data_IF_127594495247
#
_entry.id   IF_127594495247
#
_cell.length_a   1.000
_cell.length_b   1.000
_cell.length_c   1.000
_cell.angle_alpha   90.00
_cell.angle_beta   90.00
_cell.angle_gamma   90.00
#
_symmetry.space_group_name_H-M   'P 1'
#
loop_
_entity.id
_entity.type
_entity.pdbx_description
1 polymer ?
#
# COMPACT_ATOMS: atom_id res chain seq x y z
N UNK A 1 -20.39 7.93 62.18
CA UNK A 1 -19.80 8.35 61.24
C UNK A 1 -18.53 7.85 60.16
N UNK A 2 -18.08 6.82 60.54
CA UNK A 2 -16.95 6.42 60.26
C UNK A 2 -17.16 5.44 58.93
N UNK A 3 -18.25 4.68 58.52
CA UNK A 3 -18.89 3.70 57.80
C UNK A 3 -19.15 3.57 56.24
N UNK A 4 -19.40 4.94 55.94
CA UNK A 4 -19.73 5.79 55.03
C UNK A 4 -18.99 6.26 53.88
N UNK A 5 -17.66 6.72 54.93
CA UNK A 5 -16.26 7.45 53.70
C UNK A 5 -15.81 6.12 53.06
N UNK A 6 -15.52 5.11 53.95
CA UNK A 6 -15.23 3.69 53.57
C UNK A 6 -15.73 3.07 52.02
N UNK A 7 -17.00 3.16 52.38
CA UNK A 7 -17.93 2.73 50.90
C UNK A 7 -17.65 3.55 49.77
N UNK A 8 -17.56 4.69 49.92
CA UNK A 8 -17.51 5.78 49.03
C UNK A 8 -16.04 5.94 48.44
N UNK A 9 -15.31 5.30 48.68
CA UNK A 9 -13.55 5.46 48.84
C UNK A 9 -13.43 4.30 47.67
N UNK A 10 -14.36 2.87 47.92
CA UNK A 10 -14.39 1.80 47.62
C UNK A 10 -14.53 1.72 45.95
N UNK A 11 -15.57 2.33 45.72
CA UNK A 11 -16.51 2.88 44.70
C UNK A 11 -15.54 3.50 43.63
N UNK A 12 -15.01 4.72 44.46
CA UNK A 12 -14.27 5.53 43.69
C UNK A 12 -12.53 4.79 42.97
N UNK A 13 -11.91 3.66 43.55
CA UNK A 13 -11.20 2.68 43.76
C UNK A 13 -11.02 1.74 42.50
N UNK A 14 -12.54 1.01 42.61
CA UNK A 14 -13.33 0.19 41.58
C UNK A 14 -13.65 0.83 40.13
N UNK A 15 -14.20 2.05 40.47
CA UNK A 15 -14.20 2.73 39.37
C UNK A 15 -12.75 3.18 38.22
N UNK A 16 -11.91 3.55 39.24
CA UNK A 16 -10.75 3.57 38.22
C UNK A 16 -9.65 2.51 38.14
N UNK A 17 -10.18 1.61 38.75
CA UNK A 17 -9.69 0.07 37.98
C UNK A 17 -10.24 -0.55 36.70
N UNK A 18 -11.81 -0.38 36.78
CA UNK A 18 -12.55 -0.55 35.98
C UNK A 18 -11.71 0.35 34.47
N UNK A 19 -11.82 1.37 34.68
CA UNK A 19 -11.26 2.43 33.26
C UNK A 19 -9.12 2.24 33.19
N UNK A 20 -8.69 1.23 34.21
CA UNK A 20 -7.75 0.89 33.73
C UNK A 20 -7.35 -0.35 33.11
N UNK A 21 -8.47 -1.15 33.31
CA UNK A 21 -8.78 -2.67 32.70
C UNK A 21 -9.35 -1.86 31.17
N UNK A 22 -9.87 -0.79 30.81
CA UNK A 22 -10.10 -0.91 29.60
C UNK A 22 -9.19 -0.52 28.65
N UNK A 23 -8.46 0.59 29.39
CA UNK A 23 -7.04 1.17 28.35
C UNK A 23 -6.09 -0.03 28.09
N UNK A 24 -6.34 -1.23 28.88
CA UNK A 24 -5.19 -2.32 28.68
C UNK A 24 -5.87 -3.41 27.49
N UNK A 25 -7.23 -3.15 27.46
CA UNK A 25 -7.63 -3.97 26.30
C UNK A 25 -8.17 -3.60 24.85
N UNK A 26 -7.06 -2.18 24.76
CA UNK A 26 -7.44 -1.71 23.65
C UNK A 26 -6.14 -2.19 22.84
N UNK A 27 -5.23 -2.29 22.82
CA UNK A 27 -3.99 -2.39 22.68
C UNK A 27 -3.72 -3.44 21.61
N UNK A 28 -4.77 -4.48 21.11
CA UNK A 28 -4.63 -5.61 20.09
C UNK A 28 -6.05 -5.64 19.44
N UNK A 29 -6.79 -4.37 19.56
CA UNK A 29 -7.96 -4.40 18.93
C UNK A 29 -8.00 -4.38 17.31
N UNK A 30 -8.24 -4.71 16.75
CA UNK A 30 -8.28 -5.22 15.34
C UNK A 30 -9.95 -5.09 15.25
N UNK A 31 -9.95 -3.80 14.08
CA UNK A 31 -10.81 -2.98 13.65
C UNK A 31 -11.10 -3.60 12.05
N UNK A 32 -12.43 -3.36 11.32
CA UNK A 32 -13.20 -4.06 9.97
C UNK A 32 -13.63 -2.92 9.16
N UNK A 33 -12.87 -2.68 8.04
CA UNK A 33 -13.58 -1.45 7.25
C UNK A 33 -13.82 -2.10 5.79
N UNK A 34 -14.76 -2.05 5.23
CA UNK A 34 -14.95 -2.96 3.95
C UNK A 34 -14.30 -4.08 3.88
N UNK A 35 -13.03 -4.52 3.10
CA UNK A 35 -12.37 -6.07 2.96
C UNK A 35 -10.86 -5.87 3.75
N UNK A 36 -11.33 -4.39 4.81
CA UNK A 36 -9.81 -4.38 5.52
C UNK A 36 -10.07 -4.74 6.57
N UNK A 37 -8.91 -5.23 7.39
CA UNK A 37 -8.90 -5.06 9.10
C UNK A 37 -7.34 -4.49 8.83
N UNK A 38 -7.86 -4.01 10.14
CA UNK A 38 -6.72 -2.63 10.37
C UNK A 38 -6.73 -2.60 12.09
N UNK A 39 -5.40 -2.13 12.74
CA UNK A 39 -5.26 -1.23 14.13
C UNK A 39 -4.63 0.14 14.26
N UNK A 40 -4.82 1.15 14.79
CA UNK A 40 -4.08 2.78 15.16
C UNK A 40 -3.43 1.89 15.70
N UNK A 41 -2.36 3.43 15.34
CA UNK A 41 -0.97 3.49 15.52
C UNK A 41 -0.29 4.67 15.61
N UNK A 42 0.80 4.98 16.67
CA UNK A 42 1.20 6.12 15.87
C UNK A 42 2.34 6.26 14.73
N UNK A 43 2.28 7.52 14.19
CA UNK A 43 3.10 7.68 13.39
C UNK A 43 4.85 7.58 13.34
N UNK A 44 5.53 7.06 14.53
CA UNK A 44 6.66 6.53 14.98
C UNK A 44 6.71 6.03 16.25
N UNK A 45 5.45 5.33 16.57
CA UNK A 45 5.72 4.34 17.57
C UNK A 45 4.07 3.82 18.05
N UNK A 46 4.19 2.39 18.69
CA UNK A 46 2.78 1.60 18.36
C UNK A 46 1.66 2.34 18.85
N UNK A 47 1.93 2.99 19.70
CA UNK A 47 0.85 3.79 20.21
C UNK A 47 0.60 5.13 20.27
N UNK A 48 -0.21 5.33 19.80
CA UNK A 48 -0.43 6.84 19.14
C UNK A 48 -0.08 7.91 20.92
N UNK A 49 0.15 8.98 20.16
CA UNK A 49 0.61 9.92 21.61
C UNK A 49 -0.61 11.04 21.60
N UNK A 50 -1.29 11.04 20.81
CA UNK A 50 -3.10 11.35 20.52
C UNK A 50 -3.32 11.53 19.73
N UNK A 51 -4.57 12.05 18.83
CA UNK A 51 -5.18 11.57 17.88
C UNK A 51 -4.69 12.35 16.63
N UNK A 52 -4.09 13.44 16.62
CA UNK A 52 -2.86 13.77 15.44
C UNK A 52 -1.40 13.00 15.23
N UNK A 53 -1.73 12.50 15.96
CA UNK A 53 -0.51 11.10 15.98
C UNK A 53 -0.93 9.93 15.64
N UNK A 54 -2.66 9.46 15.43
CA UNK A 54 -3.07 8.47 14.95
C UNK A 54 -2.82 8.57 13.41
N UNK A 55 -1.90 7.10 13.32
CA UNK A 55 -2.59 6.51 11.33
C UNK A 55 -2.94 5.15 11.71
N UNK A 56 -3.27 4.48 10.87
CA UNK A 56 -3.47 3.21 10.58
C UNK A 56 -2.21 2.65 9.69
N UNK A 57 -2.58 1.09 10.43
CA UNK A 57 -2.00 0.15 9.93
C UNK A 57 -2.92 -0.83 9.49
N UNK A 58 -3.05 -0.74 8.13
CA UNK A 58 -3.16 -2.13 7.73
C UNK A 58 -3.06 -3.84 7.96
N UNK A 59 -3.61 -4.75 8.53
CA UNK A 59 -3.06 -5.84 9.55
C UNK A 59 -3.73 -7.17 8.92
N UNK A 60 -4.39 -7.34 7.90
CA UNK A 60 -5.08 -7.73 7.25
C UNK A 60 -6.47 -7.81 6.28
N UNK A 61 -6.94 -9.17 5.65
CA UNK A 61 -8.20 -9.11 5.14
C UNK A 61 -9.50 -9.45 5.80
N UNK A 62 -10.66 -8.95 6.03
CA UNK A 62 -11.80 -9.30 5.75
C UNK A 62 -12.03 -10.80 5.00
N UNK A 63 -12.96 -11.96 5.17
CA UNK A 63 -12.94 -12.89 4.64
C UNK A 63 -13.94 -12.34 3.50
N UNK A 64 -14.45 -11.92 2.98
CA UNK A 64 -14.81 -11.41 1.64
C UNK A 64 -13.65 -10.52 0.91
N UNK A 65 -13.30 -9.59 1.82
CA UNK A 65 -11.48 -9.27 1.15
C UNK A 65 -10.80 -10.01 0.60
N UNK A 66 -10.56 -11.30 1.28
CA UNK A 66 -9.42 -12.43 1.07
C UNK A 66 -10.49 -13.21 -0.56
N UNK A 67 -11.41 -13.28 -0.64
CA UNK A 67 -12.02 -13.51 -2.36
C UNK A 67 -11.61 -12.60 -2.69
N UNK A 68 -11.35 -11.74 -2.78
CA UNK A 68 -11.49 -10.82 -4.09
C UNK A 68 -10.34 -10.91 -4.73
N UNK A 69 -10.25 -10.47 -6.47
CA UNK A 69 -8.88 -10.98 -7.24
C UNK A 69 -8.41 -9.84 -7.17
N UNK A 70 -8.99 -8.24 -6.98
CA UNK A 70 -8.08 -7.40 -7.22
C UNK A 70 -8.46 -6.15 -6.15
N UNK A 71 -7.45 -5.49 -5.09
CA UNK A 71 -7.47 -4.61 -4.18
C UNK A 71 -7.03 -3.51 -3.77
N UNK A 72 -7.47 -2.46 -3.87
CA UNK A 72 -6.79 -1.27 -3.67
C UNK A 72 -6.63 -0.41 -2.51
N UNK A 73 -5.93 -0.67 -1.92
CA UNK A 73 -5.22 -0.38 -0.27
C UNK A 73 -5.96 0.86 0.32
N UNK A 74 -6.63 1.18 1.18
CA UNK A 74 -7.43 2.99 1.22
C UNK A 74 -6.00 3.45 1.74
N UNK A 75 -6.72 5.23 0.92
CA UNK A 75 -5.32 5.67 1.53
C UNK A 75 -5.57 6.47 2.81
N UNK A 76 -6.73 6.51 2.81
CA UNK A 76 -7.13 6.66 4.41
C UNK A 76 -8.92 5.79 4.71
N UNK A 77 -9.35 5.70 6.03
CA UNK A 77 -10.37 4.76 6.47
C UNK A 77 -10.85 6.31 7.65
N UNK A 78 -12.07 6.33 7.85
CA UNK A 78 -13.19 7.71 8.18
C UNK A 78 -12.21 8.63 8.54
N UNK A 79 -11.49 9.39 7.36
CA UNK A 79 -10.64 10.49 7.18
C UNK A 79 -9.46 10.07 8.18
N UNK A 80 -9.21 8.70 8.91
CA UNK A 80 -7.32 8.91 9.12
C UNK A 80 -6.69 8.32 8.56
N UNK A 81 -5.73 8.77 7.79
CA UNK A 81 -4.36 7.96 6.78
C UNK A 81 -3.92 6.77 7.11
N UNK A 82 -3.66 6.69 6.25
CA UNK A 82 -3.27 4.82 6.07
C UNK A 82 -1.87 5.09 5.59
N UNK A 83 -1.27 4.59 6.61
CA UNK A 83 0.37 4.84 6.38
C UNK A 83 1.19 3.07 6.59
N UNK A 84 0.81 2.23 6.76
CA UNK A 84 1.74 1.10 7.25
C UNK A 84 0.32 -0.45 6.41
N UNK A 85 1.47 -1.26 6.17
CA UNK A 85 1.17 -2.53 5.28
C UNK A 85 1.59 -3.37 6.41
N UNK A 86 1.06 -4.27 6.93
CA UNK A 86 1.19 -4.96 7.91
C UNK A 86 1.81 -4.28 9.73
N UNK A 87 2.32 -4.96 10.47
CA UNK A 87 2.50 -4.32 11.54
C UNK A 87 2.98 -5.73 12.85
N UNK A 88 4.12 -5.48 13.66
CA UNK A 88 4.76 -6.07 14.71
C UNK A 88 3.24 -6.67 15.70
N UNK A 89 3.30 -8.06 15.92
CA UNK A 89 2.48 -8.26 16.67
C UNK A 89 2.97 -8.88 17.86
N UNK A 90 2.53 -8.26 19.26
CA UNK A 90 2.85 -8.24 20.14
C UNK A 90 2.78 -9.82 21.09
N UNK A 91 3.74 -10.92 21.04
CA UNK A 91 3.74 -12.13 20.81
C UNK A 91 4.82 -12.22 21.83
N UNK A 92 5.08 -13.75 22.69
CA UNK A 92 6.80 -13.71 23.25
C UNK A 92 8.08 -13.90 21.72
N UNK A 93 7.59 -13.85 20.98
CA UNK A 93 8.47 -14.03 19.65
C UNK A 93 8.27 -13.10 18.46
N UNK A 94 8.73 -11.73 17.95
CA UNK A 94 8.67 -10.95 17.14
C UNK A 94 8.11 -11.91 15.87
N UNK A 95 6.43 -11.55 15.92
CA UNK A 95 5.57 -12.08 14.94
C UNK A 95 4.81 -10.66 14.12
N UNK A 96 4.62 -10.66 12.92
CA UNK A 96 4.06 -9.82 12.12
C UNK A 96 2.58 -10.13 11.87
N UNK A 97 1.66 -9.22 11.22
CA UNK A 97 0.25 -9.26 10.60
C UNK A 97 0.51 -9.19 9.27
N UNK A 98 0.22 -10.54 8.10
CA UNK A 98 -0.33 -10.53 6.73
C UNK A 98 -1.42 -10.80 6.44
N UNK A 99 -1.34 -10.23 5.03
CA UNK A 99 -3.03 -10.17 4.32
C UNK A 99 -2.85 -11.70 4.03
N UNK A 100 -3.88 -12.24 4.21
CA UNK A 100 -4.51 -14.03 3.62
C UNK A 100 -5.10 -13.90 2.69
N UNK A 101 -4.62 -14.29 1.28
CA UNK A 101 -6.00 -14.61 0.29
C UNK A 101 -5.38 -15.41 -0.48
N UNK A 102 -5.60 -16.40 -1.19
CA UNK A 102 -5.68 -17.65 -2.27
C UNK A 102 -5.90 -16.66 -3.31
N UNK A 103 -6.68 -16.27 -3.76
CA UNK A 103 -7.72 -15.37 -4.76
C UNK A 103 -6.68 -14.02 -5.34
N UNK A 104 -6.58 -13.63 -4.49
CA UNK A 104 -5.51 -11.74 -5.11
C UNK A 104 -4.54 -12.40 -6.15
N UNK A 105 -5.39 -11.34 -7.14
CA UNK A 105 -4.13 -11.72 -8.24
C UNK A 105 -3.45 -10.58 -8.62
N UNK A 106 -3.87 -8.65 -8.12
CA UNK A 106 -3.67 -7.54 -7.73
C UNK A 106 -3.83 -6.85 -6.32
N UNK A 107 -2.25 -6.34 -5.85
CA UNK A 107 -2.52 -5.66 -4.76
C UNK A 107 -2.08 -4.22 -4.87
N UNK A 108 -2.74 -2.63 -5.13
CA UNK A 108 -2.17 -1.93 -5.66
C UNK A 108 -2.38 -0.73 -4.12
N UNK A 109 -1.02 -0.73 -3.88
CA UNK A 109 -0.73 0.18 -2.35
C UNK A 109 -0.34 1.57 -3.12
N UNK A 110 -1.51 2.22 -2.30
CA UNK A 110 -1.31 3.78 -2.41
C UNK A 110 0.07 4.57 -1.72
N UNK A 111 0.24 6.20 -2.72
CA UNK A 111 1.67 6.77 -2.34
C UNK A 111 2.17 6.66 -0.81
N UNK A 112 1.24 6.72 0.09
CA UNK A 112 1.06 7.41 1.52
C UNK A 112 1.49 6.50 2.28
N UNK A 113 1.88 4.96 1.80
CA UNK A 113 2.28 4.04 2.62
C UNK A 113 3.90 4.61 2.98
N UNK A 114 4.25 4.65 4.19
CA UNK A 114 5.25 4.96 4.87
C UNK A 114 5.96 3.92 5.28
N UNK A 115 5.76 2.71 5.37
CA UNK A 115 6.32 1.28 5.58
C UNK A 115 5.53 -0.21 5.34
N UNK A 116 6.03 -0.94 4.59
CA UNK A 116 5.37 -2.12 4.28
C UNK A 116 6.95 -3.24 5.25
N UNK A 117 5.56 -3.95 6.29
CA UNK A 117 6.42 -4.70 7.34
C UNK A 117 6.77 -5.74 6.81
N UNK A 118 7.96 -6.87 7.36
CA UNK A 118 8.17 -7.88 6.90
C UNK A 118 6.72 -8.88 6.98
N UNK A 119 7.19 -10.39 5.92
CA UNK A 119 5.98 -10.51 6.12
C UNK A 119 4.94 -11.06 5.49
N UNK A 120 4.65 -9.45 5.27
CA UNK A 120 2.82 -8.99 5.35
C UNK A 120 2.02 -9.87 3.75
N UNK A 121 3.08 -10.28 2.60
CA UNK A 121 2.63 -10.74 1.79
C UNK A 121 2.67 -12.09 1.67
N UNK A 122 3.63 -12.75 2.42
CA UNK A 122 3.79 -14.30 2.94
C UNK A 122 2.78 -15.06 2.71
N UNK A 123 1.26 -14.71 3.30
CA UNK A 123 0.22 -15.74 2.77
C UNK A 123 -0.73 -15.43 2.14
N UNK A 124 -0.02 -14.53 0.67
CA UNK A 124 -0.49 -14.41 -0.68
C UNK A 124 -0.31 -15.54 -1.28
N UNK A 125 -1.57 -16.52 -1.57
CA UNK A 125 -0.64 -17.97 -2.13
C UNK A 125 -1.15 -17.79 -3.61
N UNK A 126 -1.61 -16.86 -4.39
CA UNK A 126 -1.76 -17.02 -5.65
C UNK A 126 -0.16 -16.99 -6.15
N UNK A 127 0.46 -17.70 -7.59
CA UNK A 127 1.66 -17.86 -7.89
C UNK A 127 1.85 -16.28 -8.13
N UNK A 128 0.52 -15.75 -9.33
CA UNK A 128 0.46 -14.74 -9.87
C UNK A 128 0.14 -13.48 -9.28
N UNK A 129 0.09 -13.11 -8.14
CA UNK A 129 -0.25 -12.53 -7.22
C UNK A 129 0.88 -10.86 -7.74
N UNK A 130 0.84 -9.63 -8.51
CA UNK A 130 1.27 -8.69 -8.28
C UNK A 130 0.43 -7.97 -7.40
N UNK A 131 1.88 -6.78 -6.65
CA UNK A 131 1.80 -6.08 -5.46
C UNK A 131 2.40 -4.58 -6.59
N UNK A 132 1.47 -4.15 -6.06
CA UNK A 132 1.92 -3.01 -7.15
C UNK A 132 1.77 -1.52 -6.02
N UNK A 133 3.09 -0.50 -6.30
CA UNK A 133 3.01 0.57 -5.26
C UNK A 133 2.62 1.83 -6.59
N UNK A 134 1.82 2.55 -5.72
CA UNK A 134 1.61 3.80 -7.11
C UNK A 134 1.99 4.73 -6.04
N UNK A 135 3.14 5.02 -5.85
CA UNK A 135 3.72 6.30 -5.14
C UNK A 135 5.20 6.85 -5.73
N UNK A 136 5.47 7.68 -5.97
CA UNK A 136 6.68 8.65 -6.81
C UNK A 136 7.88 8.76 -5.15
N UNK A 137 7.83 8.09 -4.24
CA UNK A 137 8.82 8.36 -3.16
C UNK A 137 8.82 6.94 -2.86
N UNK A 138 10.39 6.19 -2.61
CA UNK A 138 10.36 4.97 -1.92
C UNK A 138 9.75 4.99 -0.48
N UNK A 139 9.23 3.56 -0.49
CA UNK A 139 8.45 3.28 0.70
C UNK A 139 9.12 2.70 1.78
N UNK A 140 9.52 2.43 3.05
CA UNK A 140 10.53 2.20 3.83
C UNK A 140 9.58 0.37 3.63
N UNK A 141 10.48 -0.55 3.19
CA UNK A 141 10.77 -1.28 2.62
C UNK A 141 11.80 -2.65 3.88
N UNK A 142 10.92 -3.95 4.86
CA UNK A 142 11.66 -4.60 5.63
C UNK A 142 10.48 -5.62 5.47
N UNK A 143 12.11 -6.72 4.55
CA UNK A 143 11.73 -7.78 4.24
C UNK A 143 12.64 -9.26 4.85
N UNK A 144 12.76 -10.55 5.20
CA UNK A 144 12.67 -11.52 5.07
C UNK A 144 12.89 -12.43 4.09
N UNK A 145 12.01 -12.41 3.00
CA UNK A 145 11.73 -12.90 1.69
C UNK A 145 11.61 -11.65 0.66
N UNK A 146 12.44 -11.54 -0.49
CA UNK A 146 11.75 -10.63 -1.39
C UNK A 146 10.82 -10.92 -2.13
N UNK A 147 9.53 -10.02 -1.96
CA UNK A 147 8.25 -9.88 -2.95
C UNK A 147 8.85 -8.91 -3.53
N UNK A 148 8.18 -9.40 -5.42
CA UNK A 148 8.35 -8.56 -6.22
C UNK A 148 7.39 -7.25 -6.10
N UNK A 149 7.48 -6.23 -5.97
CA UNK A 149 6.62 -5.14 -5.63
C UNK A 149 6.99 -4.37 -6.83
N UNK A 150 5.92 -3.82 -8.10
CA UNK A 150 6.11 -3.36 -8.98
C UNK A 150 5.62 -1.77 -8.41
N UNK A 151 7.01 -0.93 -9.14
CA UNK A 151 6.67 0.83 -8.69
C UNK A 151 6.80 0.71 -10.38
N UNK A 152 6.57 2.31 -10.34
CA UNK A 152 6.85 3.35 -11.90
C UNK A 152 8.34 3.30 -12.27
N UNK A 153 8.29 3.22 -12.91
CA UNK A 153 10.04 2.89 -13.97
C UNK A 153 10.76 3.76 -13.49
N UNK A 154 10.75 5.33 -13.69
CA UNK A 154 11.18 6.54 -12.85
C UNK A 154 11.79 6.57 -11.53
N UNK A 155 10.88 5.72 -10.85
CA UNK A 155 10.84 5.42 -8.89
C UNK A 155 11.81 4.15 -8.96
N UNK A 156 12.01 3.21 -9.69
CA UNK A 156 12.81 2.08 -10.03
C UNK A 156 14.67 2.50 -10.58
N UNK A 157 14.39 3.39 -11.24
CA UNK A 157 15.64 4.11 -11.44
C UNK A 157 16.00 5.18 -10.70
N UNK A 158 15.30 5.78 -10.09
CA UNK A 158 16.09 6.19 -8.88
C UNK A 158 16.72 5.86 -7.57
N UNK A 159 15.71 4.79 -7.53
CA UNK A 159 16.36 3.40 -6.09
C UNK A 159 17.58 3.19 -6.84
N UNK A 160 17.43 2.31 -7.75
CA UNK A 160 18.82 1.63 -8.59
C UNK A 160 19.77 2.71 -8.66
N UNK A 161 19.64 4.01 -9.07
CA UNK A 161 21.04 5.27 -9.10
C UNK A 161 21.22 5.33 -7.40
N UNK A 162 20.27 5.13 -6.41
CA UNK A 162 20.56 5.73 -5.07
C UNK A 162 21.78 4.52 -4.62
N UNK A 163 21.14 3.12 -4.99
CA UNK A 163 21.99 1.95 -4.73
C UNK A 163 23.27 1.67 -5.60
N UNK A 164 23.51 2.60 -6.84
CA UNK A 164 25.10 2.25 -7.88
C UNK A 164 25.81 1.39 -7.62
N UNK A 165 26.35 2.42 -6.36
CA UNK A 165 27.62 1.63 -5.41
C UNK A 165 27.33 0.68 -5.21
N UNK A 166 26.44 -0.06 -4.98
CA UNK A 166 26.10 -1.28 -4.57
C UNK A 166 25.83 -2.48 -5.98
N UNK A 167 26.19 -2.28 -7.10
CA UNK A 167 26.06 -2.43 -8.32
C UNK A 167 27.18 -3.43 -9.00
N UNK A 168 28.02 -4.31 -9.55
CA UNK A 168 28.68 -4.82 -9.68
C UNK A 168 28.31 -4.34 -11.20
N UNK A 169 29.29 -4.66 -11.82
CA UNK A 169 29.05 -4.14 -13.86
C UNK A 169 27.97 -4.94 -14.71
N UNK A 170 27.34 -6.21 -14.17
CA UNK A 170 26.64 -7.05 -14.54
C UNK A 170 24.96 -6.51 -13.91
N UNK A 171 25.37 -5.64 -12.89
CA UNK A 171 23.86 -5.20 -12.29
C UNK A 171 23.13 -6.62 -11.01
N UNK A 172 24.51 -7.06 -10.62
CA UNK A 172 24.18 -8.06 -9.91
C UNK A 172 23.79 -7.76 -8.38
N UNK A 173 23.51 -8.32 -7.44
CA UNK A 173 22.92 -8.11 -6.17
C UNK A 173 23.44 -8.76 -5.20
N UNK A 174 24.62 -8.83 -5.55
CA UNK A 174 25.99 -8.98 -5.03
C UNK A 174 26.47 -8.69 -3.82
N UNK A 175 26.24 -7.38 -3.57
CA UNK A 175 26.16 -6.45 -2.59
C UNK A 175 26.18 -7.04 -1.13
N UNK A 176 27.27 -6.73 -0.10
CA UNK A 176 26.91 -7.44 1.16
C UNK A 176 25.95 -6.34 2.16
N UNK A 177 25.72 -4.78 1.28
CA UNK A 177 25.38 -4.13 2.05
C UNK A 177 23.94 -3.77 1.92
N UNK A 178 23.22 -4.04 0.54
CA UNK A 178 21.84 -3.65 0.23
C UNK A 178 21.36 -5.41 -0.94
N UNK A 179 21.51 -6.24 -0.31
CA UNK A 179 21.37 -7.55 -1.60
C UNK A 179 19.49 -7.35 -2.40
N UNK A 180 18.81 -6.94 -1.51
CA UNK A 180 17.35 -7.57 -1.25
C UNK A 180 16.77 -6.28 -1.98
N UNK A 181 17.18 -5.00 -1.84
CA UNK A 181 16.26 -3.55 -2.13
C UNK A 181 16.28 -3.94 -3.86
N UNK A 182 17.07 -4.45 -4.69
CA UNK A 182 16.60 -4.25 -6.74
C UNK A 182 16.07 -5.73 -6.58
N UNK A 183 16.04 -6.95 -5.79
CA UNK A 183 15.15 -8.18 -6.03
C UNK A 183 13.79 -7.92 -5.30
N UNK A 184 13.73 -6.36 -4.60
CA UNK A 184 12.19 -6.27 -4.72
C UNK A 184 11.67 -5.15 -5.20
N UNK A 185 12.23 -4.37 -5.57
CA UNK A 185 11.89 -3.40 -6.57
C UNK A 185 11.57 -3.84 -8.25
N UNK A 186 10.51 -3.56 -8.51
CA UNK A 186 11.03 -4.40 -10.15
C UNK A 186 10.07 -3.20 -10.99
N UNK A 187 10.68 -2.65 -11.91
CA UNK A 187 9.84 -1.90 -12.90
C UNK A 187 8.60 -1.79 -13.64
N UNK A 188 7.30 -1.80 -13.20
CA UNK A 188 6.22 -2.03 -13.89
C UNK A 188 6.39 -1.43 -15.61
N UNK A 189 5.59 -1.94 -16.02
CA UNK A 189 5.55 -2.44 -17.37
C UNK A 189 4.56 -1.03 -18.44
N UNK A 190 3.63 -0.85 -17.83
CA UNK A 190 2.87 0.38 -17.81
C UNK A 190 2.64 1.31 -17.19
N UNK A 191 2.45 2.26 -17.32
CA UNK A 191 2.05 3.17 -16.56
C UNK A 191 0.65 4.12 -17.36
N UNK A 192 -0.38 4.32 -16.11
CA UNK A 192 -1.49 5.63 -16.11
C UNK A 192 -1.04 6.65 -15.91
N UNK A 193 -1.24 7.84 -16.62
CA UNK A 193 -0.62 8.99 -16.59
C UNK A 193 -1.57 10.27 -16.62
N UNK A 194 -1.79 10.69 -15.64
CA UNK A 194 -2.58 12.26 -15.65
C UNK A 194 -2.03 13.20 -16.40
N UNK A 195 -2.77 13.61 -17.48
CA UNK A 195 -2.10 14.81 -18.61
C UNK A 195 -2.10 16.14 -18.41
N UNK A 196 -2.37 16.60 -16.77
CA UNK A 196 -3.25 17.65 -16.60
C UNK A 196 -2.10 18.78 -15.78
N UNK A 197 -1.46 17.64 -14.57
CA UNK A 197 -0.26 18.48 -13.87
C UNK A 197 0.82 17.41 -13.64
N UNK A 198 1.98 17.85 -14.18
CA UNK A 198 3.16 16.96 -13.74
C UNK A 198 3.17 17.19 -12.29
N UNK A 199 2.70 18.19 -11.12
CA UNK A 199 2.99 18.23 -10.22
C UNK A 199 2.61 17.19 -9.27
N UNK A 200 1.15 16.52 -9.20
CA UNK A 200 0.78 15.69 -8.49
C UNK A 200 1.30 13.92 -9.01
N UNK A 201 1.63 13.73 -8.52
CA UNK A 201 2.82 12.11 -8.21
C UNK A 201 3.65 12.40 -9.80
N UNK A 202 4.01 13.39 -9.84
CA UNK A 202 4.83 13.11 -10.97
C UNK A 202 4.23 12.68 -12.49
N UNK A 203 2.81 13.02 -12.74
CA UNK A 203 1.84 12.60 -13.28
C UNK A 203 1.42 11.19 -13.86
N UNK A 204 1.73 10.38 -12.52
CA UNK A 204 1.55 9.49 -12.61
C UNK A 204 0.21 9.16 -11.97
N UNK A 205 -0.51 8.25 -12.61
CA UNK A 205 -2.09 7.97 -11.57
C UNK A 205 -2.20 6.74 -10.88
N UNK A 206 -1.84 5.41 -11.81
CA UNK A 206 -1.20 4.57 -11.61
C UNK A 206 0.05 3.42 -12.39
N UNK A 207 0.46 2.32 -11.43
CA UNK A 207 1.27 1.44 -12.30
C UNK A 207 0.61 0.45 -12.41
N UNK A 208 0.59 -0.89 -13.65
CA UNK A 208 0.47 -1.74 -13.79
C UNK A 208 1.34 -2.81 -14.16
N UNK A 209 1.72 -3.76 -13.95
CA UNK A 209 2.28 -5.15 -14.76
C UNK A 209 1.64 -6.17 -15.51
N UNK A 210 1.91 -6.55 -16.83
CA UNK A 210 1.16 -6.95 -17.68
C UNK A 210 2.33 -8.14 -18.73
N UNK A 211 1.71 -9.47 -18.73
CA UNK A 211 2.14 -10.09 -18.83
C UNK A 211 2.48 -9.71 -20.72
N UNK A 212 3.37 -10.08 -21.38
CA UNK A 212 3.19 -9.89 -22.62
C UNK A 212 1.83 -11.21 -23.38
N UNK A 213 1.45 -10.31 -24.44
CA UNK A 213 -0.26 -11.07 -24.92
C UNK A 213 -1.26 -11.23 -23.99
N UNK A 214 -0.90 -10.42 -23.01
CA UNK A 214 -2.29 -10.47 -22.01
C UNK A 214 -3.19 -9.07 -22.11
N UNK A 215 -4.41 -8.66 -22.01
CA UNK A 215 -5.03 -7.34 -21.53
C UNK A 215 -4.94 -6.52 -20.60
N UNK A 216 -4.11 -5.04 -20.48
CA UNK A 216 -4.18 -4.47 -19.65
C UNK A 216 -5.36 -4.28 -18.98
N UNK A 217 -5.66 -4.32 -17.44
CA UNK A 217 -6.38 -3.99 -16.88
C UNK A 217 -6.55 -2.56 -16.78
N UNK A 218 -7.95 -2.54 -16.89
CA UNK A 218 -8.22 -0.59 -17.02
C UNK A 218 -8.28 -0.44 -15.56
N UNK A 219 -8.06 0.40 -14.99
CA UNK A 219 -7.90 1.32 -13.94
C UNK A 219 -8.90 2.10 -13.35
N UNK A 220 -9.18 2.27 -12.62
CA UNK A 220 -10.32 3.21 -11.77
C UNK A 220 -10.16 4.59 -12.66
N UNK A 221 -11.49 5.01 -12.85
CA UNK A 221 -11.55 6.15 -13.36
C UNK A 221 -10.55 7.72 -12.87
N UNK A 222 -9.57 7.96 -12.96
CA UNK A 222 -9.11 9.46 -12.56
C UNK A 222 -10.22 10.32 -12.27
N UNK A 223 -10.01 11.02 -11.18
CA UNK A 223 -10.74 12.49 -10.89
C UNK A 223 -10.25 13.87 -11.11
N UNK A 224 -10.59 14.39 -11.35
CA UNK A 224 -9.80 16.11 -11.82
C UNK A 224 -11.29 17.28 -12.06
N UNK A 225 -11.20 18.13 -10.33
CA UNK A 225 -12.07 18.86 -10.68
C UNK A 225 -12.63 19.76 -11.23
N UNK A 226 -13.76 20.37 -11.81
CA UNK A 226 -13.56 20.80 -13.32
C UNK A 226 -13.95 19.94 -14.58
N UNK A 227 -13.61 19.19 -14.50
CA UNK A 227 -13.48 17.90 -15.60
C UNK A 227 -14.32 16.73 -15.72
N UNK A 228 -14.45 16.34 -16.59
CA UNK A 228 -14.72 14.46 -17.13
C UNK A 228 -13.82 13.82 -17.63
N UNK A 229 -13.66 13.02 -16.82
CA UNK A 229 -12.73 11.57 -17.88
C UNK A 229 -13.36 11.23 -18.93
N UNK A 230 -12.80 11.31 -19.88
CA UNK A 230 -13.36 10.89 -21.23
C UNK A 230 -12.38 9.41 -21.54
N UNK A 231 -11.42 9.08 -21.10
CA UNK A 231 -10.79 7.58 -21.45
C UNK A 231 -9.00 7.38 -21.38
N UNK A 232 -8.44 6.69 -21.55
CA UNK A 232 -7.62 6.59 -21.37
C UNK A 232 -7.05 6.48 -23.36
N UNK A 233 -5.64 7.30 -23.39
CA UNK A 233 -5.19 7.43 -24.71
C UNK A 233 -3.55 6.90 -25.22
N UNK A 234 -3.24 6.53 -25.95
CA UNK A 234 -1.57 6.50 -26.32
C UNK A 234 -0.97 7.54 -26.52
N UNK A 235 -1.35 8.90 -26.21
CA UNK A 235 -0.99 9.85 -26.18
C UNK A 235 -1.24 11.12 -25.18
N UNK A 236 -0.24 11.57 -24.88
CA UNK A 236 -0.59 12.81 -23.90
C UNK A 236 -2.24 14.08 -24.30
N UNK A 237 -2.16 14.77 -25.51
CA UNK A 237 -2.51 15.07 -26.32
C UNK A 237 -4.34 14.53 -26.37
N UNK A 238 -4.13 13.22 -26.10
CA UNK A 238 -5.66 12.47 -25.86
C UNK A 238 -6.38 12.40 -27.42
N UNK A 239 -5.94 11.97 -28.53
CA UNK A 239 -5.63 11.72 -29.87
C UNK A 239 -6.46 10.55 -30.19
N UNK A 240 -5.48 9.32 -29.98
CA UNK A 240 -6.15 8.26 -29.95
C UNK A 240 -6.48 7.53 -28.85
N UNK A 241 -7.49 6.80 -28.57
CA UNK A 241 -8.11 6.16 -27.64
C UNK A 241 -7.91 4.55 -27.32
N UNK A 242 -7.08 4.02 -26.04
CA UNK A 242 -6.74 2.97 -26.12
C UNK A 242 -8.33 1.75 -25.75
N UNK A 243 -8.06 0.72 -26.42
CA UNK A 243 -9.15 -0.13 -26.48
C UNK A 243 -8.62 -1.47 -25.18
N UNK A 244 -9.60 -1.40 -24.32
CA UNK A 244 -8.86 -2.35 -23.06
C UNK A 244 -8.69 -3.89 -23.70
N UNK A 245 -10.03 -3.98 -24.88
CA UNK A 245 -10.10 -5.20 -25.06
C UNK A 245 -9.38 -5.99 -26.22
N UNK A 246 -8.27 -4.98 -26.59
CA UNK A 246 -6.63 -5.32 -27.41
C UNK A 246 -5.56 -6.03 -26.58
N UNK A 247 -5.42 -7.18 -27.01
CA UNK A 247 -4.23 -8.11 -26.35
C UNK A 247 -2.76 -6.64 -26.92
N UNK A 248 -1.90 -6.71 -25.44
CA UNK A 248 -0.91 -5.55 -25.50
C UNK A 248 0.48 -7.07 -25.99
N UNK A 249 1.46 -6.11 -26.31
CA UNK A 249 2.53 -6.48 -26.81
C UNK A 249 3.52 -5.75 -26.20
N UNK A 250 4.16 -5.43 -25.21
CA UNK A 250 4.96 -4.30 -24.42
C UNK A 250 6.62 -5.41 -24.91
N UNK A 251 7.56 -4.57 -25.69
CA UNK A 251 9.03 -5.12 -25.92
C UNK A 251 9.70 -5.44 -24.07
N UNK A 252 10.43 -6.47 -23.85
CA UNK A 252 11.43 -6.40 -22.64
C UNK A 252 11.37 -5.11 -22.27
N UNK A 253 11.78 -4.49 -20.90
CA UNK A 253 12.24 -3.86 -20.59
C UNK A 253 11.82 -2.25 -21.16
N UNK A 254 10.73 -2.58 -22.14
CA UNK A 254 10.04 -0.89 -22.37
C UNK A 254 8.92 -0.83 -21.10
N UNK A 255 8.35 0.76 -21.28
CA UNK A 255 6.80 0.62 -20.80
C UNK A 255 5.91 1.51 -21.43
N UNK A 256 4.52 0.95 -21.46
CA UNK A 256 3.21 1.52 -22.15
C UNK A 256 3.02 2.43 -21.13
N UNK A 257 2.94 3.80 -21.87
CA UNK A 257 2.19 5.02 -20.95
C UNK A 257 0.92 5.01 -21.66
N UNK A 258 0.02 5.11 -21.02
CA UNK A 258 -1.52 5.49 -21.16
C UNK A 258 -1.79 6.53 -20.30
N UNK A 259 -2.69 8.09 -21.11
CA UNK A 259 -2.89 9.36 -20.87
C UNK A 259 -4.34 9.74 -20.80
N UNK A 260 -4.85 10.04 -19.34
CA UNK A 260 -6.06 10.17 -19.16
C UNK A 260 -6.60 10.98 -20.38
N UNK A 261 -7.56 11.19 -20.73
CA UNK A 261 -8.54 12.47 -21.20
C UNK A 261 -9.35 13.18 -20.50
N UNK A 262 -9.29 14.25 -21.17
CA UNK A 262 -10.16 15.20 -20.52
C UNK A 262 -11.67 16.63 -20.95
N UNK A 263 -12.36 16.33 -20.45
CA UNK A 263 -13.68 17.33 -21.23
C UNK A 263 -13.56 18.49 -20.28
N UNK A 264 -13.55 19.87 -20.09
CA UNK A 264 -14.00 20.78 -19.15
C UNK A 264 -15.32 20.88 -18.96
N UNK A 265 -16.29 20.59 -18.05
CA UNK A 265 -17.18 20.82 -17.46
C UNK A 265 -18.34 21.80 -18.04
#
# INVERSE_FOLDING_TARGET
>A
MKKKAALFSLTILLLFLATGLTACNERNRIFRYGYWEYIVVGKESRIPKNKNDSVIAVVGLTESGAEQLALDVPSAINGTEVAYLGFEKYDIAINYYTLTSRNLLRLYIPENILSIKPYVFESLSAPDAKTIYNGAAEPSVHFSSSPEIYVYRELYEKIKSKHADCLDEEGSTDCPSCPWILETFVPANVAFMNNYSAAVNRGYFRAEDVESGEKIPEPPAPEREGYVFTGWYTEAEAINLWDFDTKTEIPDGEELRLYAGWKKL
#
